data_IF_252034979478
#
_entry.id   IF_252034979478
#
_cell.length_a   1.000
_cell.length_b   1.000
_cell.length_c   1.000
_cell.angle_alpha   90.00
_cell.angle_beta   90.00
_cell.angle_gamma   90.00
#
_symmetry.space_group_name_H-M   'P 1'
#
loop_
_entity.id
_entity.type
_entity.pdbx_description
1 polymer ?
#
# COMPACT_ATOMS: atom_id res chain seq x y z
N UNK A 1 6.36 -19.80 -54.88
CA UNK A 1 6.91 -19.23 -53.97
C UNK A 1 5.37 -18.27 -53.22
N UNK A 2 4.04 -18.80 -53.33
CA UNK A 2 2.86 -17.81 -52.76
C UNK A 2 2.36 -18.18 -51.94
N UNK A 3 2.48 -19.64 -51.30
CA UNK A 3 1.86 -20.01 -49.63
C UNK A 3 2.37 -19.16 -48.57
N UNK A 4 4.19 -18.80 -48.82
CA UNK A 4 4.39 -18.26 -47.60
C UNK A 4 4.56 -17.08 -47.52
N UNK A 5 4.00 -16.13 -48.65
CA UNK A 5 3.52 -15.04 -48.26
C UNK A 5 2.40 -14.39 -47.49
N UNK A 6 1.02 -15.54 -48.05
CA UNK A 6 0.26 -15.79 -47.48
C UNK A 6 0.09 -15.82 -45.97
N UNK A 7 0.82 -16.91 -45.48
CA UNK A 7 0.95 -16.94 -43.90
C UNK A 7 1.41 -16.33 -43.32
N UNK A 8 2.62 -15.74 -43.51
CA UNK A 8 3.13 -14.42 -43.03
C UNK A 8 2.23 -13.11 -42.91
N UNK A 9 1.16 -12.63 -44.17
CA UNK A 9 0.09 -11.95 -43.88
C UNK A 9 -0.95 -12.14 -42.91
N UNK A 10 -1.35 -13.34 -42.80
CA UNK A 10 -1.76 -13.79 -41.61
C UNK A 10 -1.26 -13.72 -40.29
N UNK A 11 -0.23 -13.65 -39.96
CA UNK A 11 0.12 -13.48 -39.08
C UNK A 11 0.60 -11.67 -38.83
N UNK A 12 1.00 -11.05 -39.57
CA UNK A 12 0.50 -9.78 -38.81
C UNK A 12 -0.69 -8.72 -38.78
N UNK A 13 -1.43 -9.78 -39.48
CA UNK A 13 -3.16 -9.45 -38.62
C UNK A 13 -3.60 -9.22 -37.02
N UNK A 14 -2.73 -10.69 -36.89
CA UNK A 14 -3.16 -11.29 -35.60
C UNK A 14 -2.41 -10.59 -34.83
N UNK A 15 -1.37 -9.86 -35.11
CA UNK A 15 -0.22 -8.82 -34.19
C UNK A 15 -1.08 -7.43 -34.23
N UNK A 16 -1.65 -7.27 -34.90
CA UNK A 16 -2.40 -6.15 -34.51
C UNK A 16 -3.51 -5.60 -34.21
N UNK A 17 -4.01 -7.23 -33.57
CA UNK A 17 -5.34 -6.85 -33.24
C UNK A 17 -5.60 -6.81 -31.64
N UNK A 18 -4.29 -7.43 -31.22
CA UNK A 18 -4.01 -7.46 -29.36
C UNK A 18 -3.18 -6.14 -29.48
N UNK A 19 -3.82 -4.78 -29.32
CA UNK A 19 -2.85 -3.23 -28.98
C UNK A 19 -4.46 -3.22 -27.80
N UNK A 20 -4.08 -3.67 -26.35
CA UNK A 20 -5.33 -3.36 -25.50
C UNK A 20 -5.20 -1.41 -25.63
N UNK A 21 -6.67 -1.03 -25.44
CA UNK A 21 -7.30 -0.36 -25.91
C UNK A 21 -6.81 0.27 -24.76
N UNK A 22 -6.11 1.75 -24.54
CA UNK A 22 -5.55 2.26 -23.50
C UNK A 22 -6.72 3.65 -23.24
N UNK A 23 -7.70 2.72 -22.45
CA UNK A 23 -8.89 4.00 -21.92
C UNK A 23 -7.82 4.46 -20.52
N UNK A 24 -7.68 5.66 -21.17
CA UNK A 24 -7.02 6.71 -20.18
C UNK A 24 -8.40 6.99 -18.99
N UNK A 25 -7.38 6.68 -17.78
CA UNK A 25 -9.01 7.11 -16.65
C UNK A 25 -9.07 8.61 -16.95
N UNK A 26 -10.28 9.08 -16.15
CA UNK A 26 -10.73 9.99 -16.52
C UNK A 26 -10.17 10.74 -14.86
N UNK A 27 -10.22 11.96 -14.83
CA UNK A 27 -9.43 12.68 -13.34
C UNK A 27 -10.49 12.41 -12.58
N UNK A 28 -11.96 12.05 -12.82
CA UNK A 28 -12.83 11.90 -11.52
C UNK A 28 -12.41 10.77 -11.07
N UNK A 29 -12.44 9.78 -12.24
CA UNK A 29 -12.11 7.82 -12.00
C UNK A 29 -11.18 8.44 -10.79
N UNK A 30 -9.88 9.19 -11.57
CA UNK A 30 -8.74 8.96 -10.76
C UNK A 30 -9.06 9.65 -9.36
N UNK A 31 -9.64 10.74 -9.16
CA UNK A 31 -9.65 10.70 -8.08
C UNK A 31 -10.93 10.15 -6.82
N UNK A 32 -11.44 8.97 -7.20
CA UNK A 32 -12.40 8.15 -6.54
C UNK A 32 -11.23 6.84 -5.89
N UNK A 33 -10.37 6.80 -6.68
CA UNK A 33 -9.32 5.98 -6.31
C UNK A 33 -8.40 6.28 -4.66
N UNK A 34 -7.96 5.70 -3.52
CA UNK A 34 -7.21 5.78 -2.65
C UNK A 34 -6.56 6.62 -3.03
N UNK A 35 -5.62 7.39 -1.86
CA UNK A 35 -4.43 8.29 -2.09
C UNK A 35 -3.32 7.16 -2.47
N UNK A 36 -2.22 7.44 -3.09
CA UNK A 36 -0.85 6.28 -3.68
C UNK A 36 -0.16 6.13 -2.79
N UNK A 37 -0.16 7.58 -2.39
CA UNK A 37 1.24 8.19 -1.49
C UNK A 37 0.38 8.85 -0.02
N UNK A 38 0.45 8.61 0.98
CA UNK A 38 0.64 9.33 2.18
C UNK A 38 1.71 9.42 3.45
N UNK A 39 1.80 10.37 3.53
CA UNK A 39 2.95 10.66 4.69
C UNK A 39 2.68 11.90 5.96
N UNK A 40 2.33 10.99 6.50
CA UNK A 40 2.59 11.34 7.94
C UNK A 40 3.91 12.93 8.32
N UNK A 41 3.57 14.07 8.52
CA UNK A 41 4.61 14.82 8.88
C UNK A 41 5.80 14.16 10.23
N UNK A 42 6.71 13.97 9.93
CA UNK A 42 7.75 12.49 10.22
C UNK A 42 8.56 13.72 11.23
N UNK A 43 8.84 15.02 11.35
CA UNK A 43 9.28 15.43 12.04
C UNK A 43 8.31 15.92 13.57
N UNK A 44 7.35 16.22 13.05
CA UNK A 44 5.54 16.39 14.28
C UNK A 44 6.01 15.11 14.83
N UNK A 45 6.36 13.76 14.52
CA UNK A 45 6.13 12.56 14.89
C UNK A 45 7.09 12.47 16.00
N UNK A 46 8.18 12.60 15.70
CA UNK A 46 9.39 12.17 16.12
C UNK A 46 9.34 13.50 17.71
N UNK A 47 8.74 14.95 17.44
CA UNK A 47 8.13 15.49 18.70
C UNK A 47 7.57 14.74 19.92
N UNK A 48 7.10 13.78 19.53
CA UNK A 48 6.37 13.03 20.53
C UNK A 48 7.43 11.85 21.31
N UNK A 49 8.55 12.10 21.18
CA UNK A 49 9.54 11.73 22.21
C UNK A 49 9.52 10.03 22.52
N UNK A 50 9.57 9.42 23.96
CA UNK A 50 9.20 8.18 24.09
C UNK A 50 8.33 7.22 23.65
N UNK A 51 7.26 8.30 22.99
CA UNK A 51 5.91 7.82 22.40
C UNK A 51 5.90 7.66 20.77
N UNK A 52 7.26 8.23 20.07
CA UNK A 52 7.42 8.59 18.95
C UNK A 52 7.11 6.86 18.58
N UNK A 53 6.18 6.49 17.14
CA UNK A 53 6.10 5.74 16.38
C UNK A 53 5.95 6.16 14.88
N UNK A 54 6.68 6.07 13.94
CA UNK A 54 6.74 6.34 12.54
C UNK A 54 7.04 5.36 11.59
N UNK A 55 6.12 5.10 10.87
CA UNK A 55 6.10 3.45 10.02
C UNK A 55 5.68 3.88 8.83
N UNK A 56 6.74 3.66 7.91
CA UNK A 56 6.60 3.45 6.44
C UNK A 56 6.03 1.92 5.96
N UNK A 57 5.19 1.95 5.75
CA UNK A 57 4.48 0.69 4.33
C UNK A 57 4.07 0.38 4.13
N UNK A 58 3.66 -0.74 2.97
CA UNK A 58 3.47 -0.92 1.62
C UNK A 58 1.88 -1.92 2.02
N UNK A 59 0.57 -1.49 1.50
CA UNK A 59 -0.32 -1.73 1.85
C UNK A 59 -1.39 -2.77 0.19
N UNK A 60 -1.45 -3.63 0.09
CA UNK A 60 -1.78 -4.06 -1.18
C UNK A 60 -2.97 -4.17 -1.45
N UNK A 61 -3.90 -3.78 -1.77
CA UNK A 61 -5.44 -3.65 -2.18
C UNK A 61 -6.18 -4.90 -3.28
N UNK A 62 -6.63 -5.48 -2.75
CA UNK A 62 -7.59 -6.69 -3.28
C UNK A 62 -9.58 -6.13 -2.83
N UNK A 63 -10.31 -6.15 -4.05
CA UNK A 63 -11.66 -6.17 -3.80
C UNK A 63 -12.56 -6.70 -2.20
N UNK A 64 -13.26 -6.20 -1.89
CA UNK A 64 -13.70 -6.55 -0.54
C UNK A 64 -14.25 -8.41 -0.65
N UNK A 65 -15.37 -7.75 -1.44
CA UNK A 65 -16.07 -9.07 -1.94
C UNK A 65 -16.20 -8.92 -3.55
N UNK A 66 -16.06 -10.44 -3.94
CA UNK A 66 -16.63 -10.45 -5.62
C UNK A 66 -18.04 -9.46 -5.80
N UNK A 67 -17.82 -8.65 -6.60
CA UNK A 67 -19.03 -7.72 -6.90
C UNK A 67 -18.86 -6.29 -5.92
N UNK A 68 -18.54 -6.24 -4.86
CA UNK A 68 -18.44 -4.97 -4.60
C UNK A 68 -17.40 -4.01 -4.97
N UNK A 69 -17.87 -2.98 -5.26
CA UNK A 69 -17.71 -1.30 -5.84
C UNK A 69 -17.01 -1.37 -6.99
N UNK A 70 -17.69 -2.35 -7.96
CA UNK A 70 -16.58 -2.79 -9.34
C UNK A 70 -15.98 -1.68 -9.52
N UNK A 71 -16.16 -0.73 -10.04
CA UNK A 71 -15.96 0.19 -10.51
C UNK A 71 -14.44 1.14 -10.22
N UNK A 72 -14.40 1.27 -9.24
CA UNK A 72 -13.50 1.50 -7.81
C UNK A 72 -12.15 0.56 -8.65
N UNK A 73 -12.22 -1.22 -8.27
CA UNK A 73 -11.63 -1.83 -8.34
C UNK A 73 -11.07 -1.80 -9.75
N UNK A 74 -12.14 -2.10 -10.64
CA UNK A 74 -11.81 -1.75 -12.31
C UNK A 74 -10.68 -0.42 -12.92
N UNK A 75 -11.08 0.31 -12.42
CA UNK A 75 -10.20 1.73 -12.28
C UNK A 75 -8.41 1.55 -11.93
N UNK A 76 -8.80 0.96 -10.41
CA UNK A 76 -7.29 0.13 -9.88
C UNK A 76 -6.59 -0.54 -10.91
N UNK A 77 -7.31 -1.42 -11.81
CA UNK A 77 -6.42 -2.54 -12.42
C UNK A 77 -6.15 -2.19 -13.66
N UNK A 78 -7.30 -1.47 -13.92
CA UNK A 78 -6.78 -0.52 -15.62
C UNK A 78 -5.49 0.63 -15.53
N UNK A 79 -5.30 0.92 -13.80
CA UNK A 79 -3.99 1.65 -13.95
C UNK A 79 -3.17 1.35 -13.59
N UNK A 80 -3.33 0.23 -12.93
CA UNK A 80 -2.00 -0.85 -12.22
C UNK A 80 -1.52 -1.66 -13.55
N UNK A 81 -2.23 -2.34 -15.04
CA UNK A 81 -1.77 -3.09 -15.58
C UNK A 81 -0.85 -1.86 -16.90
N UNK A 82 -0.98 -0.65 -16.91
CA UNK A 82 -0.31 0.45 -17.57
C UNK A 82 1.16 0.23 -17.20
N UNK A 83 1.94 -0.01 -17.92
CA UNK A 83 3.39 0.04 -17.08
C UNK A 83 3.95 1.32 -16.87
N UNK A 84 3.50 2.28 -17.56
CA UNK A 84 3.80 3.76 -17.63
C UNK A 84 3.41 4.61 -16.35
N UNK A 85 1.81 3.91 -15.24
CA UNK A 85 1.72 4.67 -14.27
C UNK A 85 2.30 3.69 -13.05
N UNK A 86 1.61 4.10 -11.73
CA UNK A 86 1.93 3.70 -10.84
C UNK A 86 0.94 2.57 -10.60
N UNK A 87 1.93 1.98 -9.88
CA UNK A 87 0.43 0.70 -9.42
C UNK A 87 -0.26 1.17 -8.68
N UNK A 88 -1.54 1.20 -8.60
CA UNK A 88 -2.43 1.70 -7.61
C UNK A 88 -3.25 0.80 -6.99
N UNK A 89 -2.22 -0.52 -6.99
CA UNK A 89 -3.20 -1.82 -6.20
C UNK A 89 -2.34 -2.05 -4.81
N UNK A 90 -0.95 -0.79 -5.14
CA UNK A 90 0.20 -0.80 -4.07
C UNK A 90 -0.01 0.19 -3.42
N UNK A 91 -0.63 0.45 -2.39
CA UNK A 91 -0.38 1.49 -1.76
C UNK A 91 0.77 1.91 -0.82
N UNK A 92 1.57 3.00 -0.61
CA UNK A 92 2.41 3.09 0.02
C UNK A 92 2.71 4.44 1.13
N UNK A 93 2.59 4.19 2.09
CA UNK A 93 2.18 4.90 3.48
C UNK A 93 3.14 5.61 4.26
N UNK A 94 3.33 6.18 4.56
CA UNK A 94 4.39 6.90 5.87
C UNK A 94 3.10 7.52 7.22
N UNK A 95 3.00 6.72 8.38
CA UNK A 95 2.25 7.21 9.38
C UNK A 95 2.90 7.12 11.00
N UNK A 96 2.41 8.30 11.61
CA UNK A 96 3.05 8.53 12.96
C UNK A 96 1.98 7.75 13.57
N UNK A 97 1.84 6.24 14.23
CA UNK A 97 0.80 5.48 14.47
C UNK A 97 0.61 5.31 15.81
N UNK A 98 0.80 6.64 16.38
CA UNK A 98 0.32 6.90 18.48
C UNK A 98 -1.00 7.98 17.68
N UNK A 99 -0.97 9.08 15.98
CA UNK A 99 -1.52 9.67 15.91
C UNK A 99 -2.93 9.37 14.92
N UNK A 100 -2.49 8.95 13.88
CA UNK A 100 -2.88 8.55 12.91
C UNK A 100 -3.66 6.96 13.12
N UNK A 101 -3.35 5.72 14.01
CA UNK A 101 -4.13 4.53 14.46
C UNK A 101 -3.43 4.68 15.99
N UNK A 102 -3.74 5.78 16.90
CA UNK A 102 -3.81 5.48 18.51
C UNK A 102 -4.28 4.23 19.32
N UNK A 103 -5.09 3.35 18.50
CA UNK A 103 -5.57 2.28 19.50
C UNK A 103 -4.41 1.13 18.97
N UNK A 104 -3.30 1.08 18.65
CA UNK A 104 -2.33 0.42 17.93
C UNK A 104 -1.29 1.02 19.53
N UNK A 105 -1.35 2.41 19.39
CA UNK A 105 0.05 2.13 20.13
C UNK A 105 0.04 1.81 21.35
N UNK A 106 -0.81 1.65 22.21
CA UNK A 106 -1.13 1.44 24.09
C UNK A 106 -1.27 -0.33 23.52
N UNK A 107 -0.83 -1.18 22.86
CA UNK A 107 -0.48 -2.30 22.97
C UNK A 107 1.00 -2.34 22.78
N UNK A 108 1.59 -1.98 22.06
CA UNK A 108 2.63 -2.43 21.72
C UNK A 108 3.95 -2.29 22.89
N UNK A 109 4.21 -3.29 22.97
CA UNK A 109 5.25 -3.47 24.62
C UNK A 109 7.05 -3.02 23.71
N UNK A 110 7.19 -3.14 22.49
CA UNK A 110 8.15 -3.46 21.81
C UNK A 110 7.90 -3.26 20.46
N UNK A 111 8.59 -2.69 19.84
CA UNK A 111 9.13 -2.51 18.37
C UNK A 111 9.31 -3.12 17.31
N UNK A 112 9.98 -4.82 18.09
CA UNK A 112 10.32 -5.87 17.26
C UNK A 112 9.18 -6.44 16.98
N UNK A 113 8.37 -6.86 17.57
CA UNK A 113 6.85 -7.38 16.67
C UNK A 113 5.97 -6.56 15.61
N UNK A 114 6.70 -7.31 14.16
CA UNK A 114 6.44 -6.28 13.15
C UNK A 114 5.02 -7.04 12.59
N UNK A 115 4.48 -8.53 13.58
CA UNK A 115 3.30 -9.06 12.84
C UNK A 115 2.00 -8.14 13.62
N UNK A 116 2.38 -7.89 15.05
CA UNK A 116 1.04 -7.28 15.63
C UNK A 116 1.23 -6.08 15.18
N UNK A 117 2.11 -5.27 14.58
CA UNK A 117 2.20 -3.64 14.09
C UNK A 117 1.50 -4.36 12.63
N UNK A 118 1.46 -5.03 12.11
CA UNK A 118 0.97 -5.22 10.48
C UNK A 118 -0.61 -5.43 10.51
N UNK A 119 -0.93 -6.50 11.52
CA UNK A 119 -2.75 -6.57 11.51
C UNK A 119 -3.13 -4.96 12.40
N UNK A 120 -2.35 -4.43 13.29
CA UNK A 120 -2.91 -3.69 14.14
C UNK A 120 -3.40 -2.44 12.53
N UNK A 121 -1.95 -2.26 12.27
CA UNK A 121 -2.30 -0.86 10.84
C UNK A 121 -3.64 -1.53 9.81
N UNK A 122 -3.64 -2.74 9.30
CA UNK A 122 -4.73 -3.75 8.72
C UNK A 122 -5.90 -2.88 9.05
N UNK A 123 -6.07 -2.97 10.33
CA UNK A 123 -7.31 -2.97 10.96
C UNK A 123 -7.82 -1.74 10.94
N UNK A 124 -6.60 -0.53 11.26
CA UNK A 124 -6.71 0.91 11.10
C UNK A 124 -7.27 1.30 9.65
N UNK A 125 -6.95 0.95 9.05
CA UNK A 125 -7.44 0.94 7.59
C UNK A 125 -8.89 0.55 6.80
N UNK A 126 -9.23 -0.94 7.87
CA UNK A 126 -9.80 -1.82 7.49
C UNK A 126 -11.01 -0.76 6.93
N UNK A 127 -11.79 0.29 8.05
CA UNK A 127 -13.25 0.73 7.95
C UNK A 127 -12.96 1.80 6.73
N UNK A 128 -12.06 2.44 6.02
CA UNK A 128 -11.75 3.25 5.48
C UNK A 128 -12.07 2.43 3.95
N UNK A 129 -11.24 1.50 3.72
CA UNK A 129 -11.11 0.59 2.41
C UNK A 129 -12.43 0.05 2.53
N UNK A 130 -13.00 -0.01 3.27
CA UNK A 130 -14.33 -1.04 3.25
C UNK A 130 -15.56 -0.09 2.69
N UNK A 131 -15.10 1.43 2.73
CA UNK A 131 -16.20 2.22 2.97
C UNK A 131 -16.09 2.42 0.99
N UNK A 132 -14.71 2.14 0.25
CA UNK A 132 -14.39 2.28 -1.25
C UNK A 132 -14.62 0.72 -1.67
N UNK A 133 -15.37 -0.22 -1.22
CA UNK A 133 -15.14 -1.53 -1.20
C UNK A 133 -13.74 -2.38 -1.52
N UNK A 134 -13.05 -2.06 -1.50
CA UNK A 134 -11.82 -2.60 -1.08
C UNK A 134 -11.51 -3.19 0.70
N UNK A 135 -10.27 -3.98 0.26
CA UNK A 135 -9.84 -4.62 1.20
C UNK A 135 -8.13 -4.25 1.50
N UNK A 136 -7.68 -4.07 2.14
CA UNK A 136 -5.85 -3.73 2.45
C UNK A 136 -5.25 -4.29 3.07
N UNK A 137 -4.12 -5.36 2.57
CA UNK A 137 -2.88 -6.01 3.81
C UNK A 137 -1.62 -5.08 3.57
N UNK A 138 -0.94 -4.78 4.82
CA UNK A 138 0.66 -4.71 5.16
C UNK A 138 1.24 -5.82 4.36
N UNK A 139 2.37 -5.51 3.43
CA UNK A 139 3.38 -6.34 2.94
C UNK A 139 4.77 -5.82 3.11
N UNK A 140 5.03 -4.83 3.41
CA UNK A 140 6.38 -4.29 3.67
C UNK A 140 5.54 -3.23 5.21
N UNK A 141 6.67 -3.21 6.30
CA UNK A 141 6.82 -2.79 7.17
C UNK A 141 8.34 -2.11 7.48
N UNK A 142 8.38 -0.80 7.45
CA UNK A 142 9.26 -0.19 8.34
C UNK A 142 9.44 0.77 9.70
N UNK A 143 9.50 0.35 10.74
CA UNK A 143 9.10 1.76 11.96
C UNK A 143 10.36 2.15 12.40
N UNK A 144 10.59 3.37 12.58
CA UNK A 144 11.50 4.26 13.59
C UNK A 144 10.75 4.79 14.65
N UNK A 145 11.41 4.97 15.59
CA UNK A 145 11.31 5.13 16.82
C UNK A 145 12.27 5.57 17.48
N UNK A 146 12.39 6.36 18.70
CA UNK A 146 13.34 7.01 19.52
C UNK A 146 13.72 6.46 20.78
N UNK A 147 12.35 5.45 20.93
CA UNK A 147 13.23 4.50 22.23
C UNK A 147 14.28 3.53 21.35
N UNK A 148 15.05 3.07 22.38
CA UNK A 148 15.67 2.20 22.14
C UNK A 148 15.39 0.54 21.94
N UNK A 149 16.22 -0.02 21.45
CA UNK A 149 15.48 -1.64 21.00
C UNK A 149 15.80 -2.34 22.01
N UNK A 150 16.42 -2.19 22.84
CA UNK A 150 16.41 -3.03 24.44
C UNK A 150 16.49 -1.87 25.20
N UNK A 151 15.50 -2.33 26.95
CA UNK A 151 15.35 -2.21 27.56
C UNK A 151 16.82 -2.04 28.46
N UNK A 152 17.19 -0.70 28.52
CA UNK A 152 18.64 -0.61 29.27
C UNK A 152 18.21 -0.81 31.00
N UNK A 153 18.75 -2.00 31.48
CA UNK A 153 18.54 -2.09 32.48
C UNK A 153 19.99 -1.96 33.52
N UNK A 154 19.65 -1.96 34.86
CA UNK A 154 20.88 -1.11 35.70
C UNK A 154 22.43 -2.69 35.36
N UNK A 155 21.95 -3.53 34.85
CA UNK A 155 23.10 -4.63 34.52
C UNK A 155 23.53 -3.85 33.44
N UNK A 156 23.45 -3.29 32.48
CA UNK A 156 23.80 -3.00 31.04
C UNK A 156 24.72 -2.01 31.22
N UNK A 157 24.32 -1.04 31.92
CA UNK A 157 25.38 0.13 32.53
C UNK A 157 25.86 0.02 33.62
N UNK A 158 26.02 -1.26 34.05
CA UNK A 158 27.13 -1.79 35.12
C UNK A 158 28.34 -2.54 34.01
N UNK A 159 27.72 -2.94 33.19
CA UNK A 159 29.32 -3.78 32.74
C UNK A 159 29.36 -2.82 31.40
N UNK A 160 29.14 -2.11 31.17
CA UNK A 160 29.76 -1.28 29.84
C UNK A 160 30.71 -0.33 30.26
#
# INVERSE_FOLDING_TARGET
MDALKLIMSQFWRLVYIFRPEDRCTSKSEYASMPELFHLDNFDRCMMLGENALYCMFQMQLSPLEEGSNVQIWQTIQRTTSNVKDFRHDLLRYGICVPLSCPNIAQNVTGYNDDSHLREGIDHCYASELKELGLKGYVTQLNCITEKPLYNIDSVDIVVG
#
